data_IF_903955704602
#
_entry.id   IF_903955704602
#
_cell.length_a   1.000
_cell.length_b   1.000
_cell.length_c   1.000
_cell.angle_alpha   90.00
_cell.angle_beta   90.00
_cell.angle_gamma   90.00
#
_symmetry.space_group_name_H-M   'P 1'
#
loop_
_entity.id
_entity.type
_entity.pdbx_description
1 polymer ?
#
# COMPACT_ATOMS: atom_id res chain seq x y z
N UNK A 1 37.22 52.91 18.07
CA UNK A 1 36.12 52.43 18.18
C UNK A 1 34.55 52.95 18.86
N UNK A 2 33.80 52.63 17.40
CA UNK A 2 32.33 53.26 17.66
C UNK A 2 31.43 51.76 17.76
N UNK A 3 31.45 51.45 19.30
CA UNK A 3 30.59 50.91 19.70
C UNK A 3 29.42 51.42 18.97
N UNK A 4 28.14 51.15 18.29
CA UNK A 4 26.94 51.89 18.15
C UNK A 4 26.21 51.53 19.26
N UNK A 5 26.18 52.71 19.98
CA UNK A 5 24.65 52.73 20.95
C UNK A 5 23.31 52.24 20.14
N UNK A 6 22.91 51.27 19.40
CA UNK A 6 21.84 50.79 19.28
C UNK A 6 20.79 50.42 20.44
N UNK A 7 19.46 51.35 20.78
CA UNK A 7 19.04 50.93 21.83
C UNK A 7 18.62 50.04 21.96
N UNK A 8 19.22 49.07 23.06
CA UNK A 8 18.73 47.76 23.21
C UNK A 8 16.95 47.24 23.27
N UNK A 9 16.12 48.14 22.92
CA UNK A 9 14.92 48.26 22.70
C UNK A 9 14.38 48.41 20.87
N UNK A 10 15.02 48.09 20.25
CA UNK A 10 15.43 47.83 19.07
C UNK A 10 15.23 46.41 18.72
N UNK A 11 15.36 46.02 19.02
CA UNK A 11 15.41 44.12 18.73
C UNK A 11 14.13 43.46 19.28
N UNK A 12 13.40 43.85 20.65
CA UNK A 12 11.87 43.49 20.45
C UNK A 12 11.02 43.67 19.58
N UNK A 13 11.20 45.34 19.50
CA UNK A 13 10.04 46.30 18.26
C UNK A 13 10.50 45.70 16.51
N UNK A 14 12.24 45.23 16.20
CA UNK A 14 11.59 44.63 15.27
C UNK A 14 11.43 43.14 15.31
N UNK A 15 10.73 42.12 16.39
CA UNK A 15 10.46 41.09 16.48
C UNK A 15 9.11 40.90 16.22
N UNK A 16 8.25 41.93 17.03
CA UNK A 16 7.02 42.23 16.95
C UNK A 16 6.08 42.48 15.41
N UNK A 17 6.95 43.04 14.71
CA UNK A 17 6.78 43.20 13.28
C UNK A 17 6.60 42.54 12.30
N UNK A 18 7.20 41.10 12.56
CA UNK A 18 7.00 40.13 11.64
C UNK A 18 6.33 39.26 11.39
N UNK A 19 4.63 38.79 11.92
CA UNK A 19 3.69 37.77 11.91
C UNK A 19 2.70 38.92 11.10
N UNK A 20 2.50 38.62 10.00
CA UNK A 20 1.71 39.63 9.51
C UNK A 20 1.63 38.39 8.16
N UNK A 21 1.97 37.28 8.35
CA UNK A 21 1.73 36.48 7.00
C UNK A 21 0.97 34.96 7.82
N UNK A 22 0.03 35.11 9.41
CA UNK A 22 -0.39 33.92 9.55
C UNK A 22 -2.16 33.76 9.61
N UNK A 23 -2.40 34.44 8.99
CA UNK A 23 -3.95 34.89 8.30
C UNK A 23 -4.44 34.15 6.83
N UNK A 24 -3.90 33.26 6.81
CA UNK A 24 -4.82 32.90 5.74
C UNK A 24 -4.57 31.26 5.27
N UNK A 25 -5.81 30.44 6.08
CA UNK A 25 -6.32 29.15 5.75
C UNK A 25 -7.84 29.42 6.13
N UNK A 26 -8.97 29.80 6.01
CA UNK A 26 -10.20 29.39 6.01
C UNK A 26 -10.45 28.86 5.22
N UNK A 27 -10.49 27.23 4.60
CA UNK A 27 -11.04 26.63 4.17
C UNK A 27 -12.64 26.40 5.18
N UNK A 28 -13.52 26.99 5.06
CA UNK A 28 -15.07 27.12 5.08
C UNK A 28 -15.59 25.85 4.05
N UNK A 29 -14.81 24.55 4.34
CA UNK A 29 -15.76 23.43 3.93
C UNK A 29 -16.39 22.67 4.51
N UNK A 30 -18.02 23.39 4.04
CA UNK A 30 -19.45 23.47 4.89
C UNK A 30 -19.75 21.80 4.74
N UNK A 31 -19.05 21.11 5.35
CA UNK A 31 -19.76 19.52 5.23
C UNK A 31 -21.23 19.58 6.15
N UNK A 32 -22.14 19.74 5.10
CA UNK A 32 -23.32 19.14 5.56
C UNK A 32 -23.26 17.54 6.20
N UNK A 33 -23.35 18.06 7.52
CA UNK A 33 -23.81 16.65 8.20
C UNK A 33 -25.31 16.26 7.81
N UNK A 34 -25.59 15.44 6.76
CA UNK A 34 -26.79 14.55 6.91
C UNK A 34 -26.55 13.15 7.78
N UNK A 35 -26.95 13.23 8.99
CA UNK A 35 -27.24 13.02 9.93
C UNK A 35 -28.87 11.84 9.30
N UNK A 36 -28.49 10.86 8.28
CA UNK A 36 -29.77 10.38 7.89
C UNK A 36 -30.28 9.07 9.01
N UNK A 37 -30.69 9.43 9.99
CA UNK A 37 -30.78 8.63 11.41
C UNK A 37 -31.87 7.72 10.39
N UNK A 38 -31.55 7.13 9.36
CA UNK A 38 -32.28 5.75 8.85
C UNK A 38 -31.67 4.50 8.95
N UNK A 39 -32.45 3.63 8.48
CA UNK A 39 -31.89 2.20 8.51
C UNK A 39 -30.95 2.09 6.99
N UNK A 40 -29.50 2.01 7.93
CA UNK A 40 -28.51 2.21 6.62
C UNK A 40 -28.15 0.64 5.74
N UNK A 41 -28.28 0.43 4.63
CA UNK A 41 -28.04 -1.29 3.81
C UNK A 41 -26.39 -0.95 3.03
N UNK A 42 -25.43 -1.83 3.54
CA UNK A 42 -24.43 -1.67 2.56
C UNK A 42 -23.68 -2.89 1.86
N UNK A 43 -24.03 -3.06 0.74
CA UNK A 43 -23.16 -4.38 0.02
C UNK A 43 -22.23 -4.13 -0.61
N UNK A 44 -21.34 -4.87 -0.41
CA UNK A 44 -19.66 -5.11 -1.22
C UNK A 44 -19.08 -6.35 -1.08
N UNK A 45 -18.43 -6.47 -1.94
CA UNK A 45 -17.58 -7.92 -2.51
C UNK A 45 -15.87 -7.54 -1.95
N UNK A 46 -16.11 -8.44 -0.85
CA UNK A 46 -14.97 -9.13 -0.07
C UNK A 46 -14.13 -9.95 -0.86
N UNK A 47 -13.10 -9.88 -1.96
CA UNK A 47 -12.74 -10.83 -3.10
C UNK A 47 -13.85 -11.91 -3.25
N UNK A 48 -14.20 -12.81 -2.65
CA UNK A 48 -15.48 -14.20 -3.43
C UNK A 48 -16.33 -14.06 -2.65
N UNK A 49 -16.26 -13.30 -1.71
CA UNK A 49 -17.72 -13.01 -0.92
C UNK A 49 -18.41 -11.90 -0.62
N UNK A 50 -19.75 -12.16 -1.32
CA UNK A 50 -20.87 -10.80 -1.17
C UNK A 50 -21.29 -11.13 0.64
N UNK A 51 -20.92 -9.49 0.78
CA UNK A 51 -21.21 -8.95 2.58
C UNK A 51 -22.31 -7.98 2.54
N UNK A 52 -23.22 -8.19 3.08
CA UNK A 52 -24.22 -7.20 3.77
C UNK A 52 -24.36 -7.06 4.88
N UNK A 53 -24.27 -5.87 4.70
CA UNK A 53 -24.56 -5.19 6.22
C UNK A 53 -25.84 -4.25 6.41
N UNK A 54 -26.40 -4.23 7.69
CA UNK A 54 -27.76 -3.83 7.94
C UNK A 54 -27.89 -3.46 9.04
N UNK A 55 -27.78 -1.90 9.16
CA UNK A 55 -27.70 -0.98 10.60
C UNK A 55 -29.79 -0.79 10.82
N UNK A 56 -30.48 -1.15 11.71
CA UNK A 56 -31.67 -1.15 12.06
C UNK A 56 -31.46 0.51 12.92
N UNK A 57 -32.51 0.96 13.00
CA UNK A 57 -32.90 2.49 13.52
C UNK A 57 -32.04 2.27 15.65
N UNK A 58 -32.91 0.98 15.58
CA UNK A 58 -32.79 -0.06 16.92
C UNK A 58 -31.90 0.04 17.48
N UNK A 59 -30.15 0.08 16.39
CA UNK A 59 -29.45 -0.32 16.81
C UNK A 59 -28.49 -1.86 16.60
N UNK A 60 -30.28 -2.68 16.12
CA UNK A 60 -29.59 -4.05 15.32
C UNK A 60 -28.75 -4.16 13.98
N UNK A 61 -28.33 -4.48 14.41
CA UNK A 61 -27.04 -4.83 13.60
C UNK A 61 -27.29 -6.31 13.03
N UNK A 62 -26.75 -6.34 11.29
CA UNK A 62 -27.09 -7.82 10.54
C UNK A 62 -26.48 -7.83 9.73
N UNK A 63 -24.85 -8.42 9.60
CA UNK A 63 -24.27 -8.89 8.84
C UNK A 63 -24.50 -10.40 8.31
N UNK A 64 -24.52 -10.18 6.80
CA UNK A 64 -24.60 -11.87 5.79
C UNK A 64 -23.70 -11.56 5.08
N UNK A 65 -22.60 -12.73 5.14
CA UNK A 65 -21.09 -13.22 4.37
C UNK A 65 -21.96 -14.20 3.34
N UNK A 66 -21.68 -13.98 2.58
CA UNK A 66 -22.19 -15.35 0.93
C UNK A 66 -20.66 -15.48 0.34
N UNK A 67 -20.10 -16.40 0.92
CA UNK A 67 -18.39 -16.42 -0.07
C UNK A 67 -18.88 -17.46 -0.99
N UNK A 68 -19.07 -17.31 -2.65
CA UNK A 68 -19.04 -18.40 -3.62
C UNK A 68 -17.22 -19.27 -2.94
N UNK A 69 -17.26 -20.42 -3.65
CA UNK A 69 -15.96 -21.12 -3.52
C UNK A 69 -15.55 -20.25 -4.73
N UNK A 70 -14.06 -19.87 -4.07
CA UNK A 70 -13.27 -19.98 -5.16
C UNK A 70 -13.39 -21.12 -6.60
N UNK A 71 -13.19 -21.15 -7.94
CA UNK A 71 -12.90 -21.78 -8.94
C UNK A 71 -11.49 -22.98 -8.80
N UNK A 72 -11.43 -23.65 -8.40
CA UNK A 72 -9.96 -24.01 -7.98
C UNK A 72 -9.13 -24.27 -8.91
N UNK A 73 -8.55 -23.09 -8.91
CA UNK A 73 -7.25 -22.71 -9.89
C UNK A 73 -5.93 -24.03 -9.67
N UNK A 74 -6.08 -25.15 -10.36
CA UNK A 74 -5.42 -25.62 -10.68
C UNK A 74 -3.86 -25.17 -10.97
N UNK A 75 -3.31 -24.62 -9.93
CA UNK A 75 -1.34 -24.34 -10.21
C UNK A 75 -1.04 -25.54 -11.20
N UNK A 76 -0.55 -25.52 -12.35
CA UNK A 76 0.44 -26.84 -13.02
C UNK A 76 1.50 -26.58 -12.44
N UNK A 77 1.98 -27.58 -11.73
CA UNK A 77 3.51 -27.68 -10.85
C UNK A 77 4.59 -27.10 -12.05
N UNK A 78 5.75 -26.26 -11.70
CA UNK A 78 6.54 -26.29 -12.21
C UNK A 78 7.01 -27.61 -12.93
N UNK A 79 7.47 -27.59 -14.61
CA UNK A 79 7.83 -28.45 -15.45
C UNK A 79 9.39 -28.81 -14.14
N UNK A 80 9.25 -30.08 -14.25
CA UNK A 80 10.67 -30.72 -13.43
C UNK A 80 11.88 -30.53 -14.29
N UNK A 81 12.91 -29.48 -13.23
CA UNK A 81 14.35 -29.70 -13.95
C UNK A 81 15.12 -30.52 -13.63
N UNK A 82 15.92 -31.18 -14.85
CA UNK A 82 16.72 -31.71 -14.85
C UNK A 82 18.60 -31.47 -14.67
N UNK A 83 18.85 -32.01 -13.44
CA UNK A 83 20.34 -31.49 -12.93
C UNK A 83 21.08 -32.38 -13.18
N UNK A 84 21.49 -32.12 -14.46
CA UNK A 84 23.10 -32.77 -14.54
C UNK A 84 23.99 -32.75 -13.75
N UNK A 85 24.57 -33.86 -12.90
CA UNK A 85 25.93 -33.67 -11.87
C UNK A 85 27.38 -33.12 -13.18
N UNK A 86 27.68 -32.74 -12.38
CA UNK A 86 29.00 -31.64 -12.59
C UNK A 86 30.17 -33.06 -13.16
N UNK A 87 30.44 -33.37 -13.93
CA UNK A 87 31.51 -34.20 -14.29
C UNK A 87 32.45 -33.89 -13.25
N UNK A 88 33.41 -35.15 -12.64
CA UNK A 88 33.99 -35.30 -11.11
C UNK A 88 35.38 -34.92 -12.14
N UNK A 89 36.25 -33.78 -11.01
CA UNK A 89 37.55 -32.98 -11.83
C UNK A 89 38.24 -34.25 -11.92
N UNK A 90 38.62 -34.66 -13.34
CA UNK A 90 39.75 -35.22 -13.57
C UNK A 90 39.20 -36.64 -14.74
N UNK A 91 37.53 -36.51 -14.74
CA UNK A 91 37.10 -37.44 -15.78
C UNK A 91 37.57 -36.90 -17.10
N UNK A 92 38.59 -38.51 -17.54
CA UNK A 92 38.53 -38.04 -19.58
C UNK A 92 37.43 -38.30 -20.47
N UNK A 93 37.33 -37.56 -21.17
CA UNK A 93 36.24 -37.61 -22.38
C UNK A 93 37.18 -38.22 -23.43
N UNK A 94 37.20 -39.62 -23.36
CA UNK A 94 37.62 -40.14 -24.92
C UNK A 94 36.97 -40.33 -26.03
N UNK A 95 36.74 -39.22 -27.19
CA UNK A 95 35.85 -39.13 -28.14
C UNK A 95 36.62 -40.35 -29.09
N UNK A 96 35.45 -41.47 -29.50
CA UNK A 96 36.20 -42.28 -30.08
C UNK A 96 36.10 -41.71 -32.04
N UNK A 97 37.30 -41.22 -32.68
CA UNK A 97 37.60 -41.11 -33.10
C UNK A 97 38.35 -41.64 -34.11
N UNK A 98 38.32 -42.56 -34.41
CA UNK A 98 38.98 -43.70 -35.11
C UNK A 98 38.32 -44.07 -36.60
N UNK A 99 38.70 -42.65 -37.02
CA UNK A 99 38.42 -43.12 -39.08
C UNK A 99 39.70 -44.21 -39.24
N UNK A 100 39.11 -45.11 -39.72
CA UNK A 100 40.13 -46.33 -40.36
C UNK A 100 40.02 -46.16 -41.78
N UNK A 101 40.86 -45.59 -42.47
CA UNK A 101 40.47 -45.44 -43.60
C UNK A 101 41.43 -47.05 -44.70
N UNK A 102 40.57 -47.57 -45.90
CA UNK A 102 41.18 -48.57 -46.52
C UNK A 102 42.19 -48.03 -47.40
#
# INVERSE_FOLDING_TARGET
MIFSLAPRWLLPALLCALPLSVLADHDDHGHRHKHKGGSYREEFWDGHCKVERKWKRNGEFKEKRKCQAQPMVYHRPPPPVMVYPAAPPGAIVISPQVVIRP
#
